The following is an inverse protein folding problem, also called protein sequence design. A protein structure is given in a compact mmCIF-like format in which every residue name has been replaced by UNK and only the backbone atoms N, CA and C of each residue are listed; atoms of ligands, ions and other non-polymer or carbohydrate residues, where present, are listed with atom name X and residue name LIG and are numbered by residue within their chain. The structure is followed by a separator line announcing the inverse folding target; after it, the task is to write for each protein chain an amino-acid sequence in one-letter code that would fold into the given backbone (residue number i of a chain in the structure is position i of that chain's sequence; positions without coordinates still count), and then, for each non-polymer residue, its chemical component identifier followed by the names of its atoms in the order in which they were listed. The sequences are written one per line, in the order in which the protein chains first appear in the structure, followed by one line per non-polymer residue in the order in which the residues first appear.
data_IF_020144581537
#
_entry.id   IF_020144581537
#
_cell.length_a   1.000
_cell.length_b   1.000
_cell.length_c   1.000
_cell.angle_alpha   90.00
_cell.angle_beta   90.00
_cell.angle_gamma   90.00
#
_symmetry.space_group_name_H-M   'P 1'
#
loop_
_entity.id
_entity.type
_entity.pdbx_description
1 polymer ?
#
# COMPACT_ATOMS: atom_id res chain seq x y z
N UNK A 1 24.88 -22.90 30.18
CA UNK A 1 23.40 -23.84 30.21
C UNK A 1 22.68 -23.16 29.28
N UNK A 2 22.69 -23.88 28.03
CA UNK A 2 22.09 -23.63 26.90
C UNK A 2 20.76 -24.13 27.37
N UNK A 3 19.30 -23.28 27.95
CA UNK A 3 18.23 -24.08 27.73
C UNK A 3 17.66 -24.37 26.19
N UNK A 4 16.92 -25.70 25.84
CA UNK A 4 16.74 -26.26 24.57
C UNK A 4 15.35 -25.97 25.07
N UNK A 5 14.86 -24.94 24.32
CA UNK A 5 13.59 -25.00 23.68
C UNK A 5 12.60 -26.00 23.79
N UNK A 6 11.63 -26.25 23.90
CA UNK A 6 10.81 -27.65 23.45
C UNK A 6 10.02 -27.44 22.21
N UNK A 7 10.15 -28.64 21.46
CA UNK A 7 9.41 -28.49 20.48
C UNK A 7 7.92 -27.48 20.07
N UNK A 8 6.98 -27.88 21.43
CA UNK A 8 6.40 -27.62 21.93
C UNK A 8 5.86 -25.81 21.81
N UNK A 9 7.06 -25.63 22.63
CA UNK A 9 7.20 -24.17 23.03
C UNK A 9 7.56 -23.32 22.08
N UNK A 10 8.39 -24.02 20.69
CA UNK A 10 8.90 -23.49 19.91
C UNK A 10 7.59 -23.41 18.55
N UNK A 11 6.93 -24.13 18.59
CA UNK A 11 5.70 -24.39 17.42
C UNK A 11 4.39 -23.16 18.18
N UNK A 12 4.43 -22.91 19.80
CA UNK A 12 3.73 -22.07 20.35
C UNK A 12 4.11 -20.47 19.96
N UNK A 13 5.50 -20.63 20.45
CA UNK A 13 6.33 -19.69 19.74
C UNK A 13 5.87 -18.91 18.19
N UNK A 14 5.99 -19.79 17.23
CA UNK A 14 5.72 -19.53 15.98
C UNK A 14 4.58 -19.20 15.76
N UNK A 15 3.10 -20.23 16.43
CA UNK A 15 1.69 -19.62 16.26
C UNK A 15 1.59 -18.11 16.72
N UNK A 16 2.00 -17.90 17.82
CA UNK A 16 2.04 -16.22 18.28
C UNK A 16 2.91 -15.62 17.29
N UNK A 17 3.94 -15.81 16.58
CA UNK A 17 4.49 -14.67 15.55
C UNK A 17 3.79 -14.89 14.02
N UNK A 18 2.74 -15.53 13.77
CA UNK A 18 1.89 -15.70 12.74
C UNK A 18 0.88 -14.96 13.26
N UNK A 19 0.54 -14.71 14.89
CA UNK A 19 -0.50 -14.25 14.91
C UNK A 19 -0.13 -12.47 14.98
N UNK A 20 1.11 -11.66 14.46
CA UNK A 20 1.39 -10.89 14.71
C UNK A 20 1.28 -10.24 13.11
N UNK A 21 1.20 -9.26 12.76
CA UNK A 21 1.53 -8.86 11.65
C UNK A 21 2.03 -7.29 12.07
N UNK A 22 2.91 -6.79 11.84
CA UNK A 22 3.53 -5.44 12.31
C UNK A 22 3.50 -5.21 14.18
N UNK A 23 3.37 -5.90 14.62
CA UNK A 23 3.83 -6.19 15.99
C UNK A 23 1.87 -5.82 16.63
N UNK A 24 0.98 -6.43 16.15
CA UNK A 24 -0.66 -6.08 16.76
C UNK A 24 -1.08 -7.76 16.38
N UNK A 25 -1.50 -7.65 17.61
CA UNK A 25 -2.40 -9.28 17.28
C UNK A 25 -3.23 -9.52 16.34
N UNK A 26 -3.16 -10.34 15.35
CA UNK A 26 -4.49 -10.73 14.05
C UNK A 26 -5.70 -10.19 14.45
N UNK A 27 -5.85 -10.38 15.91
CA UNK A 27 -8.03 -9.96 16.20
C UNK A 27 -8.34 -8.22 16.63
N UNK A 28 -7.01 -7.70 16.49
CA UNK A 28 -7.20 -6.22 16.27
C UNK A 28 -7.40 -5.49 15.14
N UNK A 29 -6.78 -6.44 14.12
CA UNK A 29 -6.83 -5.81 12.69
C UNK A 29 -8.51 -5.19 12.35
N UNK A 30 -8.65 -4.46 12.21
CA UNK A 30 -9.71 -3.95 11.30
C UNK A 30 -10.07 -4.23 10.25
N UNK A 31 -10.25 -5.26 9.49
CA UNK A 31 -10.41 -5.93 8.48
C UNK A 31 -10.58 -5.30 7.07
N UNK A 32 -11.74 -3.82 8.06
CA UNK A 32 -11.92 -3.36 6.71
C UNK A 32 -10.75 -2.06 6.44
N UNK A 33 -10.36 -1.60 7.75
CA UNK A 33 -9.48 -0.46 7.72
C UNK A 33 -8.35 -0.95 6.47
N UNK A 34 -8.09 -2.40 6.83
CA UNK A 34 -7.16 -2.90 6.36
C UNK A 34 -7.56 -3.21 4.80
N UNK A 35 -8.48 -3.57 4.36
CA UNK A 35 -8.57 -3.52 3.65
C UNK A 35 -8.73 -2.19 1.93
N UNK A 36 -9.32 -1.44 3.25
CA UNK A 36 -9.09 -0.07 2.80
C UNK A 36 -7.83 0.57 2.02
N UNK A 37 -7.04 0.19 3.24
CA UNK A 37 -5.52 0.73 3.09
C UNK A 37 -4.90 -0.24 1.84
N UNK A 38 -5.42 -1.59 1.60
CA UNK A 38 -4.51 -2.15 0.64
C UNK A 38 -5.00 -1.67 -0.69
N UNK A 39 -6.75 -1.56 -0.74
CA UNK A 39 -7.21 -0.45 -2.11
C UNK A 39 -7.01 0.57 -2.47
N UNK A 40 -5.80 1.55 -1.42
CA UNK A 40 -5.43 2.43 -1.90
C UNK A 40 -3.95 1.89 -2.30
N UNK A 41 -3.73 1.60 -1.82
CA UNK A 41 -2.22 0.80 -2.47
C UNK A 41 -2.35 0.48 -4.06
N UNK A 42 -3.01 -0.56 -3.89
CA UNK A 42 -3.39 -0.99 -5.46
C UNK A 42 -3.54 0.40 -6.56
N UNK A 43 -4.28 1.43 -5.91
CA UNK A 43 -5.03 2.43 -6.55
C UNK A 43 -3.20 3.21 -7.07
N UNK A 44 -2.22 3.32 -6.41
CA UNK A 44 -0.99 4.05 -6.17
C UNK A 44 -0.39 3.17 -6.86
N UNK A 45 0.58 3.94 -8.08
CA UNK A 45 1.88 2.87 -9.13
C UNK A 45 3.11 3.85 -8.12
N UNK A 46 4.12 3.62 -7.15
CA UNK A 46 5.29 4.15 -7.02
C UNK A 46 6.16 3.55 -7.75
N UNK A 47 7.64 4.22 -8.22
CA UNK A 47 8.48 4.07 -9.20
C UNK A 47 9.79 4.41 -8.58
N UNK A 48 10.99 4.18 -8.26
CA UNK A 48 12.21 4.69 -7.62
C UNK A 48 13.10 4.98 -9.07
N UNK A 49 13.33 6.39 -9.23
CA UNK A 49 14.44 7.09 -9.87
C UNK A 49 15.86 7.23 -9.25
N UNK A 50 16.94 6.83 -10.18
CA UNK A 50 17.96 6.48 -10.01
C UNK A 50 18.64 5.76 -9.25
N UNK A 51 17.97 4.90 -8.87
CA UNK A 51 18.47 3.96 -7.45
C UNK A 51 19.32 2.63 -8.13
N UNK A 52 19.20 2.26 -9.65
CA UNK A 52 19.40 1.35 -10.17
C UNK A 52 19.90 1.95 -11.68
N UNK A 53 20.20 3.08 -12.13
CA UNK A 53 20.73 3.70 -13.17
C UNK A 53 21.39 2.65 -14.14
N UNK A 54 21.95 1.71 -13.48
CA UNK A 54 23.02 0.30 -14.34
C UNK A 54 22.04 -0.73 -14.62
N UNK A 55 21.19 -0.49 -13.94
CA UNK A 55 20.29 -2.17 -14.14
C UNK A 55 21.74 -3.23 -13.48
N UNK A 56 22.26 -3.23 -12.51
CA UNK A 56 23.65 -3.96 -11.97
C UNK A 56 22.82 -4.80 -10.40
N UNK A 57 21.58 -3.94 -9.65
CA UNK A 57 20.96 -4.34 -9.07
C UNK A 57 20.40 -5.74 -8.74
N UNK A 58 20.49 -6.30 -7.81
CA UNK A 58 19.46 -7.68 -8.08
C UNK A 58 17.98 -6.82 -8.16
N UNK A 59 17.01 -7.66 -8.71
CA UNK A 59 15.80 -7.42 -8.60
C UNK A 59 15.04 -7.31 -7.47
N UNK A 60 15.13 -8.35 -6.60
CA UNK A 60 15.29 -8.40 -5.23
C UNK A 60 15.42 -6.91 -4.41
N UNK A 61 16.86 -6.67 -4.48
CA UNK A 61 17.31 -5.76 -3.74
C UNK A 61 16.42 -4.30 -4.37
N UNK A 62 16.36 -4.40 -5.28
CA UNK A 62 15.15 -2.79 -5.85
C UNK A 62 14.13 -2.68 -4.96
N UNK A 63 13.05 -4.36 -5.21
CA UNK A 63 12.22 -4.32 -4.80
C UNK A 63 12.08 -4.18 -3.34
N UNK A 64 12.81 -4.44 -2.40
CA UNK A 64 13.16 -3.83 -1.06
C UNK A 64 13.43 -2.48 -0.58
N UNK A 65 14.21 -2.35 -1.74
CA UNK A 65 14.41 -0.49 -1.28
C UNK A 65 12.66 -0.02 -1.96
N UNK A 66 12.07 -0.01 -2.61
CA UNK A 66 10.83 0.09 -3.23
C UNK A 66 10.15 -0.12 -1.99
N UNK A 67 9.80 -1.07 -1.57
CA UNK A 67 8.55 -1.07 -0.76
C UNK A 67 8.96 -0.22 0.90
N UNK A 68 10.82 -0.09 1.00
CA UNK A 68 11.11 0.27 2.44
C UNK A 68 10.64 2.11 1.95
N UNK A 69 10.81 2.71 1.21
CA UNK A 69 10.35 3.72 0.53
C UNK A 69 9.01 4.25 0.53
N UNK A 70 8.13 3.32 0.24
CA UNK A 70 6.91 3.34 0.14
C UNK A 70 6.53 3.73 1.55
N UNK A 71 6.67 2.53 2.42
CA UNK A 71 6.48 2.63 3.67
C UNK A 71 6.44 3.84 4.58
N UNK A 72 7.97 4.29 4.56
CA UNK A 72 8.31 5.71 5.05
C UNK A 72 7.51 7.18 4.68
N UNK A 73 7.33 6.59 2.80
CA UNK A 73 6.12 8.20 2.47
C UNK A 73 4.78 7.79 2.94
N UNK A 74 4.50 6.81 3.22
CA UNK A 74 2.85 6.50 3.85
C UNK A 74 2.98 7.14 5.28
N UNK A 75 4.16 6.80 6.36
CA UNK A 75 4.18 6.40 7.22
C UNK A 75 4.44 8.68 7.46
N UNK A 76 4.98 9.49 6.71
CA UNK A 76 5.14 10.41 6.54
C UNK A 76 4.03 11.80 6.05
N UNK A 77 2.71 10.68 5.30
CA UNK A 77 1.28 10.89 5.14
C UNK A 77 0.68 10.94 6.10
N UNK A 78 0.89 9.94 6.84
CA UNK A 78 -0.24 9.37 7.87
C UNK A 78 -1.40 8.18 6.90
N UNK A 79 -0.60 7.49 6.05
CA UNK A 79 -1.08 6.12 5.35
C UNK A 79 -1.27 5.89 3.77
N UNK A 80 -1.64 4.44 3.62
CA UNK A 80 -1.52 4.81 2.05
C UNK A 80 -2.74 5.63 1.68
N UNK A 81 -4.21 5.44 2.62
CA UNK A 81 -5.07 6.79 2.23
C UNK A 81 -4.73 7.65 1.68
N UNK A 82 -4.22 8.78 3.01
CA UNK A 82 -3.56 9.60 2.57
C UNK A 82 -2.75 9.96 1.22
N UNK A 83 -2.01 9.26 1.13
CA UNK A 83 -1.26 8.98 -0.18
C UNK A 83 -2.01 9.33 -1.38
N UNK A 84 -3.07 8.65 -1.37
CA UNK A 84 -3.93 8.24 -2.57
C UNK A 84 -4.75 10.15 -2.52
N UNK A 85 -5.49 10.60 -1.25
CA UNK A 85 -6.03 11.43 -1.44
C UNK A 85 -5.13 12.43 -1.79
N UNK A 86 -3.92 12.55 -1.64
CA UNK A 86 -2.95 13.56 -1.57
C UNK A 86 -2.94 13.59 -2.85
N UNK A 87 -2.70 12.50 -4.24
CA UNK A 87 -2.55 12.51 -5.23
C UNK A 87 -3.64 13.19 -6.05
N UNK A 88 -4.52 12.88 -5.48
CA UNK A 88 -5.78 13.56 -6.02
C UNK A 88 -5.93 14.79 -6.59
N UNK A 89 -5.59 15.21 -4.71
CA UNK A 89 -6.05 16.75 -4.88
C UNK A 89 -4.58 17.24 -5.79
N UNK A 90 -3.32 16.87 -5.37
CA UNK A 90 -2.52 16.99 -7.03
C UNK A 90 -2.97 16.66 -8.35
N UNK A 91 -3.86 16.40 -8.74
CA UNK A 91 -4.35 16.25 -9.87
C UNK A 91 -5.12 17.37 -10.27
N UNK A 92 -6.54 17.20 -9.02
CA UNK A 92 -7.35 18.69 -9.16
C UNK A 92 -6.81 19.94 -9.18
N UNK A 93 -5.52 19.63 -8.82
CA UNK A 93 -4.59 21.35 -8.20
C UNK A 93 -4.40 21.87 -9.85
N UNK A 94 -3.92 20.93 -10.83
CA UNK A 94 -3.78 21.19 -11.82
C UNK A 94 -5.12 22.05 -12.83
N UNK A 95 -6.39 21.29 -12.32
CA UNK A 95 -7.30 22.01 -13.17
C UNK A 95 -7.72 23.17 -12.32
N UNK A 96 -7.89 23.47 -11.44
CA UNK A 96 -8.51 24.28 -9.98
C UNK A 96 -7.26 25.37 -9.58
N UNK A 97 -7.11 26.52 -9.44
CA UNK A 97 -6.54 27.53 -8.77
C UNK A 97 -6.35 26.76 -7.12
N UNK A 98 -5.19 26.60 -6.10
CA UNK A 98 -5.24 26.35 -5.34
C UNK A 98 -6.09 26.78 -4.13
N UNK A 99 -6.37 27.97 -4.57
CA UNK A 99 -6.92 28.79 -3.18
C UNK A 99 -8.58 27.93 -3.74
N UNK A 100 -8.98 27.68 -4.69
CA UNK A 100 -10.38 26.95 -5.23
C UNK A 100 -10.38 25.45 -4.55
N UNK A 101 -9.47 24.90 -3.84
CA UNK A 101 -9.41 23.56 -3.23
C UNK A 101 -9.61 23.62 -2.13
N UNK A 102 -10.41 22.63 -1.74
CA UNK A 102 -11.06 22.47 -0.30
C UNK A 102 -9.97 22.30 0.58
N UNK A 103 -10.10 22.90 1.96
CA UNK A 103 -8.83 23.05 2.92
C UNK A 103 -8.23 21.85 3.21
N UNK A 104 -8.99 20.68 3.25
CA UNK A 104 -8.27 19.60 3.67
C UNK A 104 -7.30 18.97 2.34
N UNK A 105 -7.63 19.45 1.16
CA UNK A 105 -6.88 19.27 -0.24
C UNK A 105 -5.87 20.19 -0.14
N UNK A 106 -5.96 21.35 0.20
CA UNK A 106 -4.57 21.85 0.46
C UNK A 106 -3.21 21.53 1.72
N UNK A 107 -4.17 21.22 2.60
CA UNK A 107 -3.35 20.74 3.74
C UNK A 107 -2.36 19.19 3.49
N UNK A 108 -3.38 18.60 2.52
CA UNK A 108 -2.54 17.52 1.89
C UNK A 108 -1.15 17.90 1.01
N UNK A 109 -1.73 18.81 -0.10
CA UNK A 109 -0.89 19.21 -1.00
C UNK A 109 0.63 19.57 0.08
N UNK A 110 0.12 20.60 1.14
CA UNK A 110 1.37 20.88 1.62
C UNK A 110 1.98 19.86 2.30
N UNK A 111 1.34 18.75 2.94
CA UNK A 111 2.37 17.63 3.28
C UNK A 111 2.61 16.60 2.51
N UNK A 112 2.04 16.87 1.12
CA UNK A 112 3.25 16.01 0.40
C UNK A 112 3.86 17.03 -0.24
N UNK A 113 3.89 18.08 -0.39
CA UNK A 113 5.11 18.81 -0.50
C UNK A 113 6.53 18.84 0.30
N UNK A 114 6.36 19.28 1.63
CA UNK A 114 6.84 18.82 2.23
C UNK A 114 7.40 16.89 2.58
N UNK A 115 6.75 16.04 2.58
CA UNK A 115 7.13 14.81 2.44
C UNK A 115 7.81 14.48 1.79
N UNK A 116 7.54 15.13 0.35
CA UNK A 116 8.81 14.99 -1.21
C UNK A 116 9.60 15.65 -0.82
N UNK A 117 9.78 16.53 -0.06
CA UNK A 117 11.46 17.52 0.08
C UNK A 117 12.34 16.87 0.70
N UNK A 118 10.98 16.61 1.64
CA UNK A 118 12.28 15.51 2.99
C UNK A 118 12.71 14.39 2.62
N UNK A 119 12.02 13.35 1.83
CA UNK A 119 12.02 12.13 0.95
C UNK A 119 13.70 12.32 -0.09
N UNK A 120 13.54 13.37 -1.01
CA UNK A 120 14.39 13.86 -1.76
C UNK A 120 15.41 14.53 -1.07
N UNK A 121 15.76 15.44 0.06
CA UNK A 121 16.89 16.35 0.85
C UNK A 121 17.34 14.90 1.42
N UNK A 122 16.81 13.89 1.90
CA UNK A 122 17.14 12.80 2.83
C UNK A 122 18.18 11.63 2.31
N UNK A 123 17.78 11.51 1.13
CA UNK A 123 17.74 10.49 0.27
C UNK A 123 17.98 9.21 0.73
N UNK A 124 18.03 7.70 0.42
CA UNK A 124 18.46 6.90 1.35
C UNK A 124 18.90 6.16 2.21
N UNK A 125 19.74 7.48 2.34
CA UNK A 125 20.89 7.08 3.05
C UNK A 125 20.31 7.42 4.79
N UNK A 126 19.39 8.02 5.05
CA UNK A 126 18.75 7.78 6.28
C UNK A 126 17.76 6.62 6.61
N UNK A 127 17.55 6.14 5.43
CA UNK A 127 16.80 4.65 5.77
C UNK A 127 16.93 3.34 5.34
N UNK A 128 18.46 3.22 4.67
CA UNK A 128 18.85 2.06 4.35
C UNK A 128 20.31 1.98 4.99
N UNK A 129 20.47 0.77 5.75
CA UNK A 129 22.13 0.89 6.37
C UNK A 129 22.83 1.05 5.52
N UNK A 130 23.88 1.81 4.76
CA UNK A 130 25.08 1.90 4.56
C UNK A 130 25.48 2.40 3.23
N UNK A 131 24.03 2.98 2.37
CA UNK A 131 24.93 3.90 1.18
C UNK A 131 24.00 4.65 0.74
N UNK A 132 24.65 5.91 0.90
CA UNK A 132 23.76 6.93 0.58
C UNK A 132 23.56 7.32 -0.83
N UNK A 133 22.68 6.61 -1.42
CA UNK A 133 21.89 7.08 -2.51
C UNK A 133 20.88 8.09 -2.71
N UNK A 134 21.18 9.24 -3.66
CA UNK A 134 20.18 10.37 -4.00
C UNK A 134 19.07 9.32 -4.80
N UNK A 135 18.12 8.60 -4.48
CA UNK A 135 16.98 8.42 -5.08
C UNK A 135 15.94 9.08 -4.86
N UNK A 136 14.74 9.20 -5.91
CA UNK A 136 13.82 10.03 -5.91
C UNK A 136 12.88 9.33 -6.01
N UNK A 137 11.64 9.55 -6.04
CA UNK A 137 10.09 8.82 -6.31
C UNK A 137 8.93 9.50 -7.28
N UNK A 138 8.74 8.75 -8.03
CA UNK A 138 7.42 9.46 -8.54
C UNK A 138 6.12 8.72 -8.08
N UNK A 139 5.29 9.19 -7.81
CA UNK A 139 4.15 8.19 -7.59
C UNK A 139 2.65 8.86 -8.48
N UNK A 140 2.24 8.11 -8.96
CA UNK A 140 1.52 8.24 -9.95
C UNK A 140 -0.15 7.32 -9.66
N UNK A 141 -1.29 8.14 -9.83
CA UNK A 141 -2.77 6.85 -9.94
C UNK A 141 -2.96 6.06 -11.26
N UNK A 142 -2.84 5.31 -10.82
CA UNK A 142 -2.76 4.27 -11.80
C UNK A 142 -4.49 3.43 -12.46
N UNK A 143 -5.07 3.30 -11.28
CA UNK A 143 -6.36 2.94 -11.29
C UNK A 143 -7.37 3.83 -10.21
N UNK A 144 -8.63 3.97 -10.89
CA UNK A 144 -9.70 4.56 -9.95
C UNK A 144 -10.35 3.21 -8.94
N UNK A 145 -10.64 4.18 -7.82
CA UNK A 145 -11.14 3.16 -6.52
C UNK A 145 -12.70 2.48 -7.09
N UNK A 146 -13.47 3.33 -7.97
CA UNK A 146 -14.46 2.65 -9.05
C UNK A 146 -14.34 1.54 -9.37
N UNK A 147 -12.94 1.85 -10.17
CA UNK A 147 -12.72 0.96 -11.61
C UNK A 147 -11.99 -0.78 -10.42
N UNK A 148 -11.62 -0.50 -9.60
CA UNK A 148 -11.58 -1.64 -8.53
C UNK A 148 -12.51 -1.83 -8.22
N UNK A 149 -13.24 -1.21 -7.67
CA UNK A 149 -14.66 -1.90 -7.01
C UNK A 149 -15.52 -2.59 -8.17
N UNK A 150 -15.50 -1.99 -9.52
CA UNK A 150 -16.01 -2.90 -10.51
C UNK A 150 -15.76 -4.20 -10.73
N UNK A 151 -13.73 -3.97 -11.11
CA UNK A 151 -12.96 -5.41 -11.43
C UNK A 151 -13.33 -6.26 -10.15
N UNK A 152 -13.64 -5.96 -8.89
CA UNK A 152 -13.63 -7.16 -7.88
C UNK A 152 -15.10 -7.23 -7.94
N UNK A 153 -16.57 -6.58 -8.10
CA UNK A 153 -17.73 -6.86 -8.54
C UNK A 153 -17.91 -8.28 -9.85
N UNK A 154 -16.81 -8.06 -10.73
CA UNK A 154 -17.12 -8.60 -12.03
C UNK A 154 -16.10 -10.07 -11.72
N UNK A 155 -15.09 -10.49 -10.98
CA UNK A 155 -14.68 -11.00 -10.22
C UNK A 155 -15.38 -12.40 -9.83
N UNK A 156 -16.46 -11.40 -8.58
CA UNK A 156 -16.87 -11.99 -7.71
C UNK A 156 -18.18 -13.32 -8.37
N UNK A 157 -18.31 -12.59 -9.48
CA UNK A 157 -19.73 -12.48 -10.01
C UNK A 157 -19.34 -13.91 -10.85
N UNK A 158 -17.59 -13.95 -11.70
CA UNK A 158 -17.19 -14.91 -12.45
C UNK A 158 -16.92 -16.26 -11.33
N UNK A 159 -16.85 -16.14 -9.93
CA UNK A 159 -16.01 -17.18 -8.73
C UNK A 159 -17.55 -17.56 -8.16
N UNK A 160 -18.62 -16.68 -8.58
CA UNK A 160 -19.73 -17.43 -7.75
C UNK A 160 -20.15 -18.74 -8.49
N UNK A 161 -20.39 -19.58 -7.70
CA UNK A 161 -21.35 -20.74 -7.91
C UNK A 161 -22.40 -20.69 -9.13
N UNK A 162 -22.53 -20.97 -10.16
CA UNK A 162 -24.04 -21.11 -10.70
C UNK A 162 -25.04 -21.49 -9.47
N UNK A 163 -26.40 -20.46 -9.65
CA UNK A 163 -27.54 -20.44 -8.55
C UNK A 163 -27.70 -22.31 -8.56
N UNK A 164 -27.96 -22.06 -7.94
CA UNK A 164 -28.44 -23.91 -7.47
C UNK A 164 -29.93 -24.07 -8.04
N UNK A 165 -30.01 -24.75 -9.03
CA UNK A 165 -31.46 -24.94 -9.77
C UNK A 165 -31.83 -25.88 -8.49
N UNK A 166 -33.29 -25.18 -8.27
CA UNK A 166 -33.82 -25.56 -6.93
C UNK A 166 -34.64 -27.02 -7.86
N UNK A 167 -34.32 -28.07 -7.01
CA UNK A 167 -34.63 -29.33 -7.00
C UNK A 167 -36.09 -29.29 -6.98
N UNK A 168 -37.12 -29.41 -8.61
CA UNK A 168 -38.56 -28.72 -8.14
C UNK A 168 -38.55 -28.09 -9.69
N UNK A 169 -38.17 -27.43 -10.37
CA UNK A 169 -38.89 -27.06 -11.59
C UNK A 169 -38.77 -28.11 -12.91
N UNK A 170 -39.59 -28.56 -13.04
CA UNK A 170 -40.15 -29.63 -13.96
C UNK A 170 -40.73 -28.35 -14.94
N UNK A 171 -40.22 -28.12 -16.27
CA UNK A 171 -40.29 -27.51 -17.54
C UNK A 171 -41.54 -27.97 -17.98
N UNK A 172 -42.60 -27.75 -17.56
CA UNK A 172 -43.87 -28.23 -18.42
C UNK A 172 -44.08 -27.20 -19.42
N UNK A 173 -43.86 -27.38 -20.75
CA UNK A 173 -44.30 -26.73 -21.37
C UNK A 173 -43.52 -26.53 -22.34
#
# INVERSE_FOLDING_TARGET
MTMRLSMDETLHRIGAAMQERNGRPVDQIDQAEDAEDQLARECVEVRLQGYDPKGQREAGEVAAALHQYRRAFELLLGGPRQVLAALRAAQESREMPLEELEPAGRELLRKWAGAAAQLQSEGLGALTTGTAHKAWFSATIVRRRDELAAAARIKAAREAPPPAQSPGQIDLF
#
